data_IF_319780549159
#
_entry.id   IF_319780549159
#
_cell.length_a   1.000
_cell.length_b   1.000
_cell.length_c   1.000
_cell.angle_alpha   90.00
_cell.angle_beta   90.00
_cell.angle_gamma   90.00
#
_symmetry.space_group_name_H-M   'P 1'
#
loop_
_entity.id
_entity.type
_entity.pdbx_description
1 polymer ?
#
# COMPACT_ATOMS: atom_id res chain seq x y z
N UNK A 1 4.04 35.99 -14.73
CA UNK A 1 3.30 34.43 -14.25
C UNK A 1 3.37 34.74 -12.71
N UNK A 2 2.00 34.22 -12.21
CA UNK A 2 2.14 34.43 -10.63
C UNK A 2 2.31 33.38 -10.18
N UNK A 3 3.55 33.74 -9.19
CA UNK A 3 3.98 32.35 -8.32
C UNK A 3 3.56 31.83 -7.70
N UNK A 4 2.19 32.23 -7.22
CA UNK A 4 1.65 31.23 -6.01
C UNK A 4 0.80 30.61 -6.91
N UNK A 5 0.49 30.90 -8.25
CA UNK A 5 -0.62 29.71 -8.81
C UNK A 5 0.53 28.99 -9.27
N UNK A 6 1.69 29.32 -10.34
CA UNK A 6 3.21 27.91 -10.18
C UNK A 6 3.40 26.95 -9.07
N UNK A 7 2.87 27.32 -7.84
CA UNK A 7 2.95 26.72 -6.52
C UNK A 7 2.45 25.69 -6.45
N UNK A 8 1.03 26.19 -7.28
CA UNK A 8 -0.23 24.78 -6.59
C UNK A 8 -0.16 23.79 -8.17
N UNK A 9 0.43 23.72 -9.44
CA UNK A 9 1.00 23.10 -10.34
C UNK A 9 1.71 22.29 -10.13
N UNK A 10 2.47 22.61 -9.33
CA UNK A 10 3.79 21.52 -9.04
C UNK A 10 3.42 20.47 -8.72
N UNK A 11 2.70 20.26 -7.31
CA UNK A 11 2.39 18.99 -6.77
C UNK A 11 1.82 18.19 -7.98
N UNK A 12 0.59 18.56 -8.20
CA UNK A 12 -0.44 17.96 -8.79
C UNK A 12 0.02 17.37 -10.58
N UNK A 13 1.46 18.16 -11.18
CA UNK A 13 2.17 17.87 -11.62
C UNK A 13 3.27 16.56 -11.64
N UNK A 14 3.88 16.59 -9.83
CA UNK A 14 4.82 15.20 -9.70
C UNK A 14 3.19 14.05 -9.67
N UNK A 15 2.28 14.24 -8.86
CA UNK A 15 1.46 13.30 -9.05
C UNK A 15 0.94 12.78 -10.50
N UNK A 16 0.55 13.58 -11.35
CA UNK A 16 0.60 13.36 -12.89
C UNK A 16 2.29 12.01 -13.15
N UNK A 17 2.81 12.41 -12.61
CA UNK A 17 4.51 11.80 -13.05
C UNK A 17 4.18 10.39 -12.06
N UNK A 18 3.21 10.38 -11.58
CA UNK A 18 2.97 9.20 -10.84
C UNK A 18 2.21 8.09 -12.00
N UNK A 19 1.16 8.70 -12.15
CA UNK A 19 0.07 8.48 -12.87
C UNK A 19 0.50 7.47 -14.39
N UNK A 20 1.84 8.92 -14.61
CA UNK A 20 2.55 8.38 -16.13
C UNK A 20 3.50 7.06 -16.02
N UNK A 21 4.05 6.91 -15.00
CA UNK A 21 5.16 6.34 -14.52
C UNK A 21 4.04 4.63 -14.10
N UNK A 22 2.73 4.50 -13.70
CA UNK A 22 1.90 3.25 -13.19
C UNK A 22 1.04 2.71 -14.61
N UNK A 23 0.83 4.16 -16.01
CA UNK A 23 0.05 3.84 -17.09
C UNK A 23 1.33 2.96 -18.14
N UNK A 24 2.65 3.47 -18.16
CA UNK A 24 3.69 3.07 -19.16
C UNK A 24 3.99 1.59 -18.45
N UNK A 25 3.89 1.58 -16.99
CA UNK A 25 4.59 0.10 -16.97
C UNK A 25 3.15 -1.02 -17.18
N UNK A 26 1.93 -0.67 -17.55
CA UNK A 26 0.95 -1.50 -18.50
C UNK A 26 0.65 -1.61 -19.21
N UNK A 27 1.38 -0.66 -20.40
CA UNK A 27 1.96 -0.46 -21.70
C UNK A 27 2.69 -1.51 -21.70
N UNK A 28 3.83 -1.53 -20.94
CA UNK A 28 5.02 -2.32 -21.06
C UNK A 28 4.45 -3.40 -21.10
N UNK A 29 3.72 -4.23 -20.19
CA UNK A 29 3.49 -5.62 -19.70
C UNK A 29 2.48 -6.17 -20.84
N UNK A 30 1.70 -5.03 -21.05
CA UNK A 30 1.16 -5.72 -22.35
C UNK A 30 0.89 -6.07 -23.65
N UNK A 31 2.45 -5.48 -24.30
CA UNK A 31 2.76 -6.16 -25.44
C UNK A 31 2.67 -7.49 -25.81
N UNK A 32 3.07 -7.65 -26.46
CA UNK A 32 2.58 -9.55 -26.63
C UNK A 32 2.75 -10.36 -25.98
N UNK A 33 4.58 -10.28 -26.20
CA UNK A 33 4.96 -11.47 -25.12
C UNK A 33 6.35 -11.02 -24.59
N UNK A 34 5.58 -10.46 -23.08
CA UNK A 34 7.16 -9.37 -22.06
C UNK A 34 7.85 -10.39 -21.83
N UNK A 35 9.00 -10.12 -21.87
CA UNK A 35 10.30 -10.76 -21.53
C UNK A 35 10.43 -10.48 -19.82
N UNK A 36 11.32 -11.26 -18.94
CA UNK A 36 11.34 -11.00 -17.59
C UNK A 36 12.23 -9.67 -17.20
N UNK A 37 13.15 -8.80 -18.34
CA UNK A 37 13.81 -7.78 -18.33
C UNK A 37 12.40 -6.72 -18.44
N UNK A 38 11.46 -7.06 -19.21
CA UNK A 38 10.00 -6.35 -18.97
C UNK A 38 9.14 -6.05 -18.09
N UNK A 39 9.33 -7.05 -17.29
CA UNK A 39 8.53 -7.57 -15.73
C UNK A 39 9.07 -6.79 -15.42
N UNK A 40 10.59 -6.75 -14.98
CA UNK A 40 11.38 -5.81 -14.41
C UNK A 40 11.53 -4.46 -14.52
N UNK A 41 11.83 -4.02 -15.91
CA UNK A 41 11.02 -2.48 -16.11
C UNK A 41 9.88 -1.86 -15.37
N UNK A 42 8.78 -2.24 -15.83
CA UNK A 42 7.24 -2.76 -15.56
C UNK A 42 7.47 -2.13 -14.36
N UNK A 43 7.82 -3.30 -12.99
CA UNK A 43 8.27 -2.83 -11.70
C UNK A 43 8.98 -1.95 -10.60
N UNK A 44 10.07 -1.32 -11.86
CA UNK A 44 10.92 -0.08 -11.41
C UNK A 44 10.14 0.87 -11.23
N UNK A 45 9.48 0.99 -13.08
CA UNK A 45 8.55 2.49 -12.66
C UNK A 45 7.23 2.56 -11.55
N UNK A 46 7.03 1.39 -11.20
CA UNK A 46 5.80 1.57 -10.30
C UNK A 46 6.72 1.77 -8.64
N UNK A 47 7.88 1.47 -8.75
CA UNK A 47 9.14 2.11 -7.47
C UNK A 47 9.14 3.34 -7.98
N UNK A 48 9.06 3.68 -8.87
CA UNK A 48 9.26 5.50 -9.04
C UNK A 48 7.96 6.32 -8.99
N UNK A 49 6.80 5.58 -9.45
CA UNK A 49 5.65 5.97 -8.62
C UNK A 49 5.79 5.82 -7.39
N UNK A 50 5.76 5.22 -6.73
CA UNK A 50 6.01 5.25 -5.10
C UNK A 50 6.65 6.64 -4.33
N UNK A 51 7.65 6.78 -5.55
CA UNK A 51 8.94 7.74 -5.20
C UNK A 51 7.75 9.02 -5.18
N UNK A 52 6.94 9.58 -6.60
CA UNK A 52 6.90 10.52 -6.91
C UNK A 52 5.55 10.64 -5.89
N UNK A 53 4.67 9.71 -5.86
CA UNK A 53 3.48 10.34 -4.42
C UNK A 53 4.12 10.11 -3.22
N UNK A 54 5.31 9.84 -2.69
CA UNK A 54 5.81 10.47 -1.62
C UNK A 54 6.56 11.66 -1.69
N UNK A 55 7.26 12.47 -2.80
CA UNK A 55 7.05 13.88 -2.85
C UNK A 55 6.07 14.60 -3.06
N UNK A 56 5.23 14.37 -3.87
CA UNK A 56 3.85 15.54 -4.04
C UNK A 56 3.27 15.75 -2.61
N UNK A 57 2.89 14.76 -1.76
CA UNK A 57 2.56 15.15 -0.41
C UNK A 57 3.11 15.86 0.36
N UNK A 58 4.94 15.69 0.17
CA UNK A 58 5.67 16.61 0.93
C UNK A 58 6.19 18.02 0.16
N UNK A 59 5.71 17.84 -0.79
CA UNK A 59 6.12 19.35 -1.75
C UNK A 59 4.64 19.99 -1.20
N UNK A 60 3.13 19.67 -1.32
CA UNK A 60 2.07 20.01 -1.17
C UNK A 60 2.06 20.58 0.29
N UNK A 61 2.87 19.68 1.15
CA UNK A 61 3.00 20.48 2.92
C UNK A 61 3.82 21.24 2.61
N UNK A 62 4.92 21.45 2.22
CA UNK A 62 6.38 22.62 2.35
C UNK A 62 6.10 24.29 1.86
N UNK A 63 5.15 23.83 0.72
CA UNK A 63 4.54 24.50 -0.06
C UNK A 63 3.10 25.65 0.31
N UNK A 64 2.51 24.74 1.43
CA UNK A 64 1.11 25.01 2.25
C UNK A 64 -0.40 25.05 0.79
N UNK A 65 0.45 24.39 -0.15
CA UNK A 65 -0.47 24.65 -1.76
C UNK A 65 -1.63 22.89 -1.62
N UNK A 66 -1.71 22.92 -0.52
CA UNK A 66 -2.65 21.57 -0.12
C UNK A 66 -4.24 22.27 -0.28
N UNK A 67 -4.92 21.73 -1.42
CA UNK A 67 -6.27 21.89 -1.67
C UNK A 67 -7.24 20.46 -2.35
N UNK A 68 -8.60 20.62 -2.06
CA UNK A 68 -9.32 19.59 -2.56
C UNK A 68 -8.99 19.12 -3.54
N UNK A 69 -8.84 19.63 -4.50
CA UNK A 69 -8.57 18.95 -5.94
C UNK A 69 -7.31 17.96 -5.51
N UNK A 70 -5.98 18.34 -5.54
CA UNK A 70 -5.30 17.58 -5.20
C UNK A 70 -5.26 16.55 -4.34
N UNK A 71 -5.78 16.51 -3.33
CA UNK A 71 -6.11 15.21 -3.00
C UNK A 71 -7.14 14.28 -3.12
N UNK A 72 -8.22 14.68 -4.64
CA UNK A 72 -8.85 13.76 -5.27
C UNK A 72 -7.91 12.96 -6.21
N UNK A 73 -6.82 14.03 -6.85
CA UNK A 73 -5.86 13.62 -7.78
C UNK A 73 -5.26 12.77 -7.65
N UNK A 74 -4.32 12.57 -5.87
CA UNK A 74 -3.48 11.58 -5.09
C UNK A 74 -4.56 10.84 -5.47
N UNK A 75 -5.67 10.78 -4.62
CA UNK A 75 -6.18 9.40 -4.95
C UNK A 75 -6.80 8.70 -6.15
N UNK A 76 -7.09 9.26 -7.12
CA UNK A 76 -7.09 8.96 -8.32
C UNK A 76 -5.68 8.41 -8.75
N UNK A 77 -4.63 8.96 -8.92
CA UNK A 77 -3.08 8.63 -8.90
C UNK A 77 -2.68 7.47 -8.39
N UNK A 78 -3.13 6.97 -7.07
CA UNK A 78 -3.05 5.85 -6.58
C UNK A 78 -3.49 4.73 -6.94
N UNK A 79 -4.80 4.79 -7.33
CA UNK A 79 -5.82 3.48 -7.53
C UNK A 79 -4.73 3.33 -9.21
N UNK A 80 -4.70 3.94 -9.52
CA UNK A 80 -3.58 4.00 -11.48
C UNK A 80 -2.91 2.80 -10.94
N UNK A 81 -1.20 3.81 -10.57
CA UNK A 81 -0.38 3.46 -10.14
C UNK A 81 -0.34 2.48 -8.97
N UNK A 82 -0.82 2.18 -8.12
CA UNK A 82 -0.56 1.25 -6.82
C UNK A 82 -1.73 0.28 -6.78
N UNK A 83 -2.94 0.69 -7.61
CA UNK A 83 -4.25 -0.69 -7.63
C UNK A 83 -4.27 -1.45 -9.34
N UNK A 84 -4.38 -0.89 -10.37
CA UNK A 84 -4.61 -1.09 -11.24
C UNK A 84 -2.97 -1.45 -11.81
N UNK A 85 -1.97 -0.47 -12.05
CA UNK A 85 -0.68 -1.29 -12.80
C UNK A 85 -0.47 -2.39 -11.71
N UNK A 86 -0.31 -2.64 -10.64
CA UNK A 86 0.03 -3.63 -10.03
C UNK A 86 -0.58 -4.99 -10.10
N UNK A 87 -1.61 -4.76 -10.10
CA UNK A 87 -2.68 -6.04 -10.73
C UNK A 87 -2.25 -6.27 -11.96
N UNK A 88 -2.53 -5.48 -13.42
CA UNK A 88 -1.99 -5.62 -14.29
C UNK A 88 -0.42 -6.99 -14.58
N UNK A 89 0.33 -5.83 -13.55
CA UNK A 89 1.64 -6.54 -13.42
C UNK A 89 1.67 -7.74 -12.97
N UNK A 90 1.39 -8.17 -11.74
CA UNK A 90 1.09 -9.53 -11.04
C UNK A 90 0.42 -10.92 -12.17
N UNK A 91 -0.69 -10.21 -12.67
CA UNK A 91 -1.40 -10.54 -13.48
C UNK A 91 -0.50 -11.53 -14.97
N UNK A 92 -0.17 -10.40 -15.81
CA UNK A 92 0.94 -10.84 -17.09
C UNK A 92 2.11 -11.86 -16.52
N UNK A 93 2.25 -11.25 -15.69
CA UNK A 93 4.10 -12.03 -14.67
C UNK A 93 3.10 -13.72 -14.15
N UNK A 94 2.14 -13.97 -13.59
CA UNK A 94 1.88 -15.08 -12.54
C UNK A 94 0.87 -16.06 -13.09
N UNK A 95 -0.10 -14.62 -12.84
CA UNK A 95 -1.67 -15.25 -12.62
C UNK A 95 -2.58 -15.66 -13.74
N UNK A 96 -2.07 -15.38 -15.46
CA UNK A 96 -2.39 -15.65 -15.90
C UNK A 96 -2.64 -16.80 -16.66
N UNK A 97 -1.62 -18.33 -15.80
CA UNK A 97 -1.78 -19.50 -15.73
C UNK A 97 -2.98 -19.96 -14.98
N UNK A 98 -3.74 -19.38 -14.13
CA UNK A 98 -5.29 -19.46 -13.84
C UNK A 98 -6.41 -18.04 -14.56
N UNK A 99 -7.02 -18.68 -15.41
CA UNK A 99 -7.19 -17.93 -16.81
C UNK A 99 -9.03 -17.05 -16.17
N UNK A 100 -9.50 -17.94 -15.39
CA UNK A 100 -10.86 -16.91 -14.39
C UNK A 100 -10.17 -16.64 -12.95
N UNK A 101 -9.26 -17.83 -12.45
CA UNK A 101 -9.41 -17.62 -10.93
C UNK A 101 -8.12 -16.16 -10.75
N UNK A 102 -7.19 -16.09 -11.86
CA UNK A 102 -6.31 -15.26 -11.98
C UNK A 102 -6.73 -13.55 -12.18
N UNK A 103 -7.63 -13.89 -13.05
CA UNK A 103 -8.31 -12.37 -13.77
C UNK A 103 -9.06 -11.64 -12.67
N UNK A 104 -10.28 -12.49 -11.73
CA UNK A 104 -10.18 -12.77 -10.55
C UNK A 104 -9.52 -11.76 -9.27
N UNK A 105 -9.07 -12.44 -8.90
CA UNK A 105 -7.62 -12.63 -7.90
C UNK A 105 -6.98 -11.11 -8.66
N UNK A 106 -6.50 -10.72 -9.45
CA UNK A 106 -6.16 -9.37 -10.09
C UNK A 106 -6.97 -8.01 -9.75
N UNK A 107 -8.27 -8.30 -10.27
CA UNK A 107 -9.23 -7.25 -9.96
C UNK A 107 -9.66 -7.44 -8.90
N UNK A 108 -9.65 -7.95 -7.77
CA UNK A 108 -9.89 -7.98 -6.38
C UNK A 108 -9.26 -7.05 -5.77
N UNK A 109 -7.49 -7.53 -6.05
CA UNK A 109 -6.56 -6.27 -5.38
C UNK A 109 -6.79 -4.86 -5.73
N UNK A 110 -7.26 -4.65 -7.36
CA UNK A 110 -7.87 -3.37 -7.82
C UNK A 110 -9.13 -2.86 -7.08
N UNK A 111 -9.70 -3.35 -7.38
CA UNK A 111 -10.97 -2.74 -6.43
C UNK A 111 -11.25 -2.79 -5.45
N UNK A 112 -10.38 -3.98 -4.07
CA UNK A 112 -10.54 -3.38 -2.87
C UNK A 112 -9.33 -2.08 -2.69
N UNK A 113 -8.63 -1.94 -3.47
CA UNK A 113 -7.46 -1.01 -3.54
C UNK A 113 -8.21 0.46 -3.65
N UNK A 114 -10.00 0.51 -4.01
CA UNK A 114 -10.47 1.43 -4.35
C UNK A 114 -11.64 1.79 -3.37
N UNK A 115 -11.73 0.73 -3.14
CA UNK A 115 -13.21 0.69 -1.75
C UNK A 115 -12.15 1.43 -0.94
N UNK A 116 -11.32 0.71 -0.44
CA UNK A 116 -10.20 1.52 0.59
C UNK A 116 -9.59 2.82 0.79
N UNK A 117 -9.77 3.06 -0.61
CA UNK A 117 -9.36 4.94 -0.57
C UNK A 117 -10.83 5.76 -0.88
N UNK A 118 -12.02 5.24 -1.33
CA UNK A 118 -13.09 5.53 -1.08
C UNK A 118 -13.21 5.96 0.46
N UNK A 119 -13.21 4.41 1.14
CA UNK A 119 -13.36 4.97 2.92
C UNK A 119 -12.33 5.75 3.41
N UNK A 120 -11.18 5.84 3.03
CA UNK A 120 -10.34 6.66 3.65
C UNK A 120 -10.45 7.82 3.68
N UNK A 121 -11.02 8.43 2.04
CA UNK A 121 -11.65 9.80 1.73
C UNK A 121 -11.96 10.20 3.13
N UNK A 122 -13.46 9.51 2.60
CA UNK A 122 -14.66 9.98 3.39
C UNK A 122 -14.59 9.94 5.14
N UNK A 123 -13.55 9.24 5.37
CA UNK A 123 -13.53 9.38 6.59
C UNK A 123 -12.21 10.08 7.89
N UNK A 124 -11.89 10.68 6.51
CA UNK A 124 -10.51 11.80 6.58
C UNK A 124 -11.26 13.09 6.26
N UNK A 125 -12.59 13.31 6.04
CA UNK A 125 -13.57 14.76 5.78
C UNK A 125 -14.44 14.53 6.49
N UNK A 126 -14.64 15.84 7.32
CA UNK A 126 -15.85 16.16 7.96
C UNK A 126 -16.98 16.41 6.81
N UNK A 127 -18.75 16.22 7.74
CA UNK A 127 -19.32 16.70 7.22
C UNK A 127 -19.42 17.68 5.78
N UNK A 128 -18.58 19.33 6.43
CA UNK A 128 -18.35 20.13 5.50
C UNK A 128 -17.45 20.04 3.81
N UNK A 129 -16.88 18.53 3.75
CA UNK A 129 -15.52 18.20 3.34
C UNK A 129 -13.75 18.84 3.76
N UNK A 130 -13.85 19.24 4.77
CA UNK A 130 -12.64 20.04 5.56
C UNK A 130 -12.10 18.62 5.84
N UNK A 131 -10.61 18.45 5.77
CA UNK A 131 -9.95 17.61 6.22
C UNK A 131 -9.61 17.43 7.16
N UNK A 132 -10.04 16.07 8.04
CA UNK A 132 -9.69 16.06 9.67
C UNK A 132 -8.20 15.81 10.01
N UNK A 133 -7.81 15.92 10.91
CA UNK A 133 -6.29 15.51 11.26
C UNK A 133 -6.44 13.75 11.10
N UNK A 134 -5.44 13.22 10.68
CA UNK A 134 -4.96 11.90 10.79
C UNK A 134 -4.98 10.92 11.97
N UNK A 135 -5.75 10.25 12.40
CA UNK A 135 -5.48 9.55 13.34
C UNK A 135 -4.29 8.53 13.68
N UNK A 136 -3.83 8.33 14.89
CA UNK A 136 -2.94 7.13 15.09
C UNK A 136 -2.82 5.94 14.24
N UNK A 137 -3.83 5.58 14.19
CA UNK A 137 -4.41 4.42 13.17
C UNK A 137 -4.96 4.93 11.78
N UNK A 138 -4.52 3.75 10.87
CA UNK A 138 -5.28 4.17 9.80
C UNK A 138 -6.08 2.31 9.72
N UNK A 139 -7.22 2.40 9.17
CA UNK A 139 -7.92 1.49 8.99
C UNK A 139 -7.94 0.63 8.10
N UNK A 140 -7.56 -0.90 7.59
CA UNK A 140 -7.29 -1.50 6.34
C UNK A 140 -5.44 -1.34 6.28
N UNK A 141 -5.08 -2.15 5.14
CA UNK A 141 -3.38 -2.15 4.62
C UNK A 141 -3.58 -1.07 3.88
N UNK A 142 -2.59 -0.20 4.09
CA UNK A 142 -2.41 0.87 2.82
C UNK A 142 -2.15 0.21 1.14
N UNK A 143 -2.92 0.81 0.58
CA UNK A 143 -2.75 0.46 -1.27
C UNK A 143 -1.21 0.42 -1.47
N UNK A 144 -0.06 2.02 -1.37
CA UNK A 144 1.44 1.60 -1.57
C UNK A 144 1.82 0.44 -0.81
N UNK A 145 1.84 0.19 0.40
CA UNK A 145 2.54 -1.01 0.87
C UNK A 145 1.76 -2.65 0.57
N UNK A 146 0.57 -2.62 0.01
CA UNK A 146 0.17 -3.64 -0.34
C UNK A 146 1.10 -3.65 -1.69
N UNK A 147 0.74 -2.71 -2.80
CA UNK A 147 1.33 -3.06 -4.00
C UNK A 147 2.74 -3.09 -3.92
N UNK A 148 3.56 -2.57 -2.79
CA UNK A 148 5.06 -2.88 -2.83
C UNK A 148 4.94 -4.17 -2.50
N UNK A 149 3.95 -4.82 -1.73
CA UNK A 149 4.76 -6.58 -1.60
C UNK A 149 5.06 -7.21 -2.97
N UNK A 150 3.78 -7.01 -4.13
CA UNK A 150 3.96 -7.51 -5.47
C UNK A 150 4.97 -7.17 -6.36
N UNK A 151 4.83 -5.52 -6.16
CA UNK A 151 6.27 -5.08 -7.28
C UNK A 151 7.48 -5.74 -6.57
N UNK A 152 7.79 -5.74 -5.10
CA UNK A 152 8.93 -6.39 -4.78
C UNK A 152 9.19 -7.84 -4.88
N UNK A 153 8.13 -8.49 -5.13
CA UNK A 153 8.49 -10.08 -5.94
C UNK A 153 8.74 -9.84 -6.96
N UNK A 154 7.86 -9.33 -8.19
CA UNK A 154 8.58 -8.85 -9.22
C UNK A 154 10.01 -8.93 -9.71
N UNK A 155 10.81 -7.65 -8.64
CA UNK A 155 12.14 -7.35 -8.96
C UNK A 155 12.96 -8.49 -7.82
N UNK A 156 12.18 -8.91 -7.11
CA UNK A 156 13.08 -10.10 -6.56
C UNK A 156 13.35 -11.06 -7.43
N UNK A 157 11.83 -11.51 -8.06
CA UNK A 157 12.31 -12.41 -9.64
C UNK A 157 12.84 -12.37 -10.51
N UNK A 158 13.58 -11.33 -11.00
CA UNK A 158 14.35 -10.79 -11.85
C UNK A 158 15.66 -11.25 -11.21
N UNK A 159 16.06 -10.89 -9.30
CA UNK A 159 17.24 -11.61 -9.04
C UNK A 159 17.77 -12.46 -9.14
N UNK A 160 16.71 -13.62 -9.03
CA UNK A 160 16.85 -15.01 -8.47
C UNK A 160 16.89 -15.58 -10.51
N UNK A 161 16.68 -14.65 -11.56
CA UNK A 161 16.80 -15.73 -12.77
C UNK A 161 15.78 -16.25 -12.86
N UNK A 162 14.42 -15.58 -12.95
CA UNK A 162 13.08 -16.00 -12.87
C UNK A 162 12.77 -16.87 -12.25
N UNK A 163 12.96 -17.82 -11.40
CA UNK A 163 12.87 -18.45 -10.68
C UNK A 163 11.61 -18.49 -10.10
N UNK A 164 11.27 -17.72 -8.87
CA UNK A 164 9.56 -16.56 -8.62
C UNK A 164 8.43 -17.01 -9.33
N UNK A 165 8.80 -16.67 -11.27
CA UNK A 165 8.05 -17.20 -12.31
C UNK A 165 7.55 -17.82 -12.26
N UNK A 166 7.99 -19.41 -11.67
CA UNK A 166 7.69 -20.79 -12.43
C UNK A 166 6.46 -20.96 -12.02
N UNK A 167 6.01 -22.09 -12.37
CA UNK A 167 4.37 -22.15 -12.15
C UNK A 167 4.14 -22.92 -10.61
N UNK A 168 5.34 -23.52 -10.21
CA UNK A 168 4.95 -23.96 -8.72
C UNK A 168 4.46 -22.78 -8.21
N UNK A 169 5.40 -21.37 -7.91
CA UNK A 169 4.77 -20.61 -7.17
C UNK A 169 4.14 -19.38 -7.81
N UNK A 170 2.94 -19.93 -8.60
CA UNK A 170 2.00 -18.94 -9.40
C UNK A 170 0.68 -19.07 -8.28
N UNK A 171 0.26 -20.09 -7.61
CA UNK A 171 -0.49 -20.64 -6.22
C UNK A 171 -0.02 -19.50 -5.21
N UNK A 172 0.89 -19.71 -4.80
CA UNK A 172 1.32 -18.54 -3.80
C UNK A 172 1.11 -17.32 -4.14
N UNK A 173 1.77 -16.99 -4.97
CA UNK A 173 1.18 -15.53 -5.75
C UNK A 173 0.04 -15.22 -5.66
N UNK A 174 -0.64 -15.49 -6.11
CA UNK A 174 -2.29 -15.85 -6.02
C UNK A 174 -2.86 -15.70 -4.75
N UNK A 175 -2.50 -16.58 -3.74
CA UNK A 175 -2.99 -16.35 -2.51
C UNK A 175 -2.57 -15.15 -2.13
N UNK A 176 -1.14 -14.79 -2.19
CA UNK A 176 -0.47 -13.28 -1.60
C UNK A 176 -1.61 -12.25 -2.14
N UNK A 177 -1.78 -12.02 -3.60
CA UNK A 177 -2.37 -11.42 -3.97
C UNK A 177 -4.20 -11.00 -3.35
N UNK A 178 -4.71 -11.95 -3.09
CA UNK A 178 -5.88 -12.19 -2.47
C UNK A 178 -5.90 -12.05 -1.10
N UNK A 179 -4.89 -12.35 -0.03
CA UNK A 179 -4.34 -11.81 1.40
C UNK A 179 -4.10 -10.11 1.06
N UNK A 180 -3.81 -9.98 0.73
CA UNK A 180 -3.47 -8.22 0.50
C UNK A 180 -4.65 -7.76 0.16
N UNK A 181 -5.69 -7.87 -0.83
CA UNK A 181 -6.95 -7.38 -1.25
C UNK A 181 -7.57 -7.71 0.38
N UNK A 182 -7.68 -8.71 0.95
CA UNK A 182 -8.40 -8.50 2.04
C UNK A 182 -8.14 -8.03 3.00
N UNK A 183 -6.89 -7.57 3.29
CA UNK A 183 -6.45 -6.82 4.38
C UNK A 183 -6.42 -5.42 4.14
N UNK A 184 -7.01 -5.06 2.90
CA UNK A 184 -6.95 -3.61 1.99
C UNK A 184 -8.36 -3.08 2.61
N UNK A 185 -9.00 -4.19 3.00
CA UNK A 185 -10.39 -3.75 3.22
C UNK A 185 -10.89 -4.34 4.55
N UNK A 186 -10.34 -4.60 5.22
CA UNK A 186 -10.20 -5.41 6.49
C UNK A 186 -10.41 -3.99 7.41
N UNK A 187 -10.53 -4.76 9.11
CA UNK A 187 -10.97 -3.82 9.98
C UNK A 187 -9.48 -3.46 11.07
N UNK A 188 -8.23 -4.45 10.40
CA UNK A 188 -6.99 -4.31 10.88
C UNK A 188 -7.02 -2.90 10.59
N UNK A 189 -5.98 -2.53 12.11
CA UNK A 189 -5.36 -1.14 12.31
C UNK A 189 -3.96 -1.07 12.27
N UNK A 190 -3.99 -0.07 11.16
CA UNK A 190 -2.23 -0.07 10.99
C UNK A 190 -1.50 1.06 11.48
N UNK A 191 -0.42 0.85 12.20
CA UNK A 191 0.07 2.02 12.75
C UNK A 191 0.75 2.64 11.54
N UNK A 192 -0.02 4.16 12.00
CA UNK A 192 1.31 5.35 11.12
C UNK A 192 2.09 5.54 11.77
N UNK A 193 3.16 5.47 10.74
CA UNK A 193 4.69 6.15 11.30
C UNK A 193 5.02 7.45 12.07
N UNK A 194 3.73 8.05 11.50
CA UNK A 194 4.22 9.81 12.04
C UNK A 194 4.45 9.90 13.83
N UNK A 195 3.72 8.94 14.82
CA UNK A 195 4.07 9.01 16.01
C UNK A 195 5.19 8.41 17.02
N UNK A 196 6.35 7.86 15.70
CA UNK A 196 7.48 7.14 16.43
C UNK A 196 8.16 7.42 17.70
N UNK A 197 7.61 7.18 19.27
CA UNK A 197 8.69 7.96 20.22
C UNK A 197 9.65 7.02 20.26
N UNK A 198 10.96 8.10 20.15
CA UNK A 198 12.38 7.25 20.62
C UNK A 198 12.01 6.49 22.26
N UNK A 199 11.42 6.01 22.52
CA UNK A 199 11.42 4.58 23.70
C UNK A 199 12.81 3.25 23.49
N UNK A 200 13.37 3.08 24.16
CA UNK A 200 14.02 2.11 24.54
C UNK A 200 13.48 0.65 23.70
N UNK A 201 12.42 0.19 23.78
CA UNK A 201 11.64 -0.73 23.19
C UNK A 201 11.60 -0.53 21.23
N UNK A 202 11.30 0.91 21.14
CA UNK A 202 11.27 1.44 19.75
C UNK A 202 12.74 1.08 19.22
N UNK A 203 13.53 1.58 19.66
CA UNK A 203 14.96 1.54 19.56
C UNK A 203 15.73 -0.01 19.48
N UNK A 204 15.46 -1.02 20.15
CA UNK A 204 15.44 -2.29 20.43
C UNK A 204 14.82 -2.89 18.56
N UNK A 205 13.26 -2.28 18.79
CA UNK A 205 12.56 -2.83 17.71
C UNK A 205 13.16 -2.83 15.89
N UNK A 206 13.89 -1.04 15.92
CA UNK A 206 14.59 -0.82 14.50
C UNK A 206 15.64 -1.34 14.59
N UNK A 207 16.34 -1.86 15.69
CA UNK A 207 17.95 -2.39 15.69
C UNK A 207 17.67 -4.03 15.16
N UNK A 208 16.40 -4.57 15.80
CA UNK A 208 16.06 -6.12 15.23
C UNK A 208 15.71 -5.75 14.08
N UNK A 209 14.93 -5.11 12.81
CA UNK A 209 15.12 -4.72 11.59
C UNK A 209 16.00 -4.37 10.96
N UNK A 210 16.94 -3.79 11.31
CA UNK A 210 18.41 -3.31 10.72
C UNK A 210 19.25 -4.67 10.72
N UNK A 211 19.14 -5.20 11.74
CA UNK A 211 20.52 -6.57 11.93
C UNK A 211 19.56 -8.02 11.10
N UNK A 212 18.40 -8.21 10.83
CA UNK A 212 17.36 -8.84 10.22
C UNK A 212 17.45 -8.86 8.88
N UNK A 213 17.58 -7.40 8.42
CA UNK A 213 17.73 -6.77 7.25
C UNK A 213 18.82 -7.22 6.44
N UNK A 214 19.89 -6.89 7.17
CA UNK A 214 21.56 -7.53 6.83
C UNK A 214 21.91 -8.97 6.47
N UNK A 215 21.20 -9.74 7.44
CA UNK A 215 21.11 -10.89 7.50
C UNK A 215 20.31 -11.49 6.25
N UNK A 216 19.20 -11.22 5.67
CA UNK A 216 18.40 -11.32 4.63
C UNK A 216 19.12 -10.69 3.14
N UNK A 217 20.11 -9.31 3.67
CA UNK A 217 21.43 -9.42 2.35
C UNK A 217 22.17 -9.58 2.35
N UNK A 218 22.74 -10.77 3.30
CA UNK A 218 23.85 -11.35 3.26
C UNK A 218 23.37 -13.10 2.61
N UNK A 219 22.38 -13.56 2.76
CA UNK A 219 22.29 -14.75 2.46
C UNK A 219 21.17 -14.51 1.57
N UNK A 220 20.19 -13.41 1.00
CA UNK A 220 19.61 -13.69 -0.55
C UNK A 220 20.16 -12.22 -1.04
N UNK A 221 19.85 -11.72 -2.15
CA UNK A 221 19.82 -11.06 -3.17
C UNK A 221 19.04 -9.54 -2.34
N UNK A 222 19.97 -8.93 -2.71
CA UNK A 222 19.29 -7.00 -2.17
C UNK A 222 17.72 -6.87 -2.07
N UNK A 223 17.47 -7.27 -3.52
CA UNK A 223 15.58 -7.08 -3.55
C UNK A 223 14.77 -7.05 -2.22
N UNK A 224 15.14 -9.15 -1.75
CA UNK A 224 14.81 -9.79 -1.25
C UNK A 224 14.24 -8.71 0.56
N UNK A 225 15.41 -7.77 0.59
CA UNK A 225 14.80 -6.98 2.22
C UNK A 225 14.31 -5.85 1.92
N UNK A 226 13.39 -5.32 0.79
CA UNK A 226 12.46 -4.47 0.45
C UNK A 226 11.29 -6.09 0.39
N UNK A 227 11.24 -7.03 0.50
CA UNK A 227 10.15 -7.94 0.36
C UNK A 227 9.79 -8.43 1.96
N UNK A 228 11.29 -8.54 2.65
CA UNK A 228 11.30 -8.58 4.26
C UNK A 228 10.61 -7.63 5.14
N UNK A 229 11.20 -6.43 4.73
CA UNK A 229 10.37 -4.98 5.45
C UNK A 229 9.50 -4.56 5.32
N UNK A 230 8.54 -4.79 4.00
CA UNK A 230 7.14 -4.91 3.93
C UNK A 230 6.19 -6.05 4.57
N UNK A 231 7.18 -7.26 4.54
CA UNK A 231 6.11 -8.43 5.12
C UNK A 231 6.11 -8.37 6.72
N UNK A 232 7.41 -7.48 7.34
CA UNK A 232 7.16 -7.44 8.63
C UNK A 232 6.38 -6.14 8.98
N UNK A 233 6.38 -4.96 8.25
CA UNK A 233 5.48 -4.33 8.12
C UNK A 233 3.82 -4.72 8.45
N UNK A 234 3.64 -5.62 7.92
CA UNK A 234 2.32 -6.09 7.48
C UNK A 234 2.24 -7.33 8.80
N UNK A 235 3.18 -8.06 8.99
CA UNK A 235 3.12 -9.37 10.45
C UNK A 235 3.11 -8.12 12.02
N UNK A 236 3.49 -7.24 11.73
CA UNK A 236 3.42 -6.33 12.64
C UNK A 236 1.96 -5.41 13.29
N UNK A 237 1.42 -5.03 11.98
CA UNK A 237 -0.13 -4.89 11.95
C UNK A 237 -1.07 -5.47 12.36
N UNK A 238 -0.91 -6.88 11.76
CA UNK A 238 -1.78 -8.00 12.36
C UNK A 238 -1.52 -8.02 13.66
N UNK A 239 -0.09 -8.58 14.15
CA UNK A 239 -0.13 -8.89 15.69
C UNK A 239 -1.05 -7.78 16.63
N UNK A 240 -0.73 -5.97 16.17
CA UNK A 240 -1.27 -5.01 16.66
C UNK A 240 -2.59 -5.22 17.22
N UNK A 241 -3.15 -5.37 15.93
CA UNK A 241 -4.42 -5.73 15.74
C UNK A 241 -5.13 -6.72 16.48
N UNK A 242 -4.36 -8.07 16.51
CA UNK A 242 -4.79 -9.31 17.49
C UNK A 242 -4.73 -8.66 18.83
N UNK A 243 -3.81 -7.91 19.15
CA UNK A 243 -3.70 -7.92 20.75
C UNK A 243 -4.40 -6.76 21.38
N UNK A 244 -5.59 -6.06 20.14
CA UNK A 244 -6.17 -4.97 20.33
C UNK A 244 -7.73 -5.79 20.96
N UNK A 245 -7.67 -7.00 20.35
CA UNK A 245 -9.17 -6.89 20.30
C UNK A 245 -9.95 -7.94 21.75
N UNK A 246 -8.87 -8.14 22.66
CA UNK A 246 -9.71 -8.51 24.13
C UNK A 246 -9.94 -7.16 24.85
N UNK A 247 -9.21 -5.66 24.85
CA UNK A 247 -10.11 -4.26 25.01
C UNK A 247 -10.79 -4.55 24.35
N UNK A 248 -11.28 -4.00 23.09
CA UNK A 248 -12.00 -4.13 22.17
C UNK A 248 -13.48 -4.65 22.98
N UNK A 249 -13.85 -6.02 22.79
CA UNK A 249 -14.53 -6.61 23.25
C UNK A 249 -15.09 -6.64 24.83
N UNK A 250 -13.88 -6.11 25.95
CA UNK A 250 -14.15 -5.79 26.95
C UNK A 250 -15.11 -4.35 27.35
N UNK A 251 -14.63 -3.21 26.39
CA UNK A 251 -15.39 -2.04 26.34
C UNK A 251 -16.72 -2.20 25.35
N UNK A 252 -16.78 -3.03 24.53
CA UNK A 252 -18.46 -3.32 24.16
C UNK A 252 -19.22 -3.75 25.02
N UNK A 253 -18.97 -5.03 25.97
CA UNK A 253 -19.53 -5.68 26.89
C UNK A 253 -20.04 -4.53 28.11
N UNK A 254 -18.90 -3.46 28.48
CA UNK A 254 -19.03 -2.60 29.16
C UNK A 254 -20.34 -1.51 29.18
N UNK A 255 -19.73 -0.93 27.55
CA UNK A 255 -21.38 -0.10 27.40
C UNK A 255 -22.84 -1.04 26.62
N UNK A 256 -22.60 -2.36 26.84
CA UNK A 256 -24.11 -2.54 26.55
C UNK A 256 -24.77 -3.39 28.05
N UNK A 257 -23.82 -2.95 28.91
CA UNK A 257 -24.67 -3.10 30.09
C UNK A 257 -24.80 -2.16 30.85
N UNK A 258 -24.36 -0.83 30.29
CA UNK A 258 -24.12 0.40 31.12
C UNK A 258 -25.87 0.85 29.86
N UNK A 259 -25.95 0.46 28.79
CA UNK A 259 -27.38 0.48 27.85
C UNK A 259 -28.76 0.13 28.28
N UNK A 260 -28.40 -0.86 29.41
CA UNK A 260 -29.17 -1.83 30.04
C UNK A 260 -29.90 -1.29 31.26
N UNK A 261 -28.92 -0.41 31.79
CA UNK A 261 -29.59 0.01 33.38
C UNK A 261 -30.64 1.55 33.01
N UNK A 262 -31.55 1.09 33.76
CA UNK A 262 -32.64 2.12 33.63
C UNK A 262 -32.22 3.47 33.75
N UNK A 263 -32.75 4.52 33.06
CA UNK A 263 -32.10 6.20 33.45
C UNK A 263 -32.17 6.42 35.08
N UNK A 264 -31.07 7.10 35.64
CA UNK A 264 -31.50 7.59 36.91
C UNK A 264 -32.53 8.01 37.06
N UNK A 265 -33.44 7.93 38.45
CA UNK A 265 -34.70 8.84 38.62
C UNK A 265 -34.53 9.71 39.16
#
# INVERSE_FOLDING_TARGET
MDLKKTLFVLPNAITLGSIFCGFNAILIVSTGSPSGADFYKAAMLLIFAMFFDLLDGRVARMTKTQSAFGLQIDSLADIVSFGVAPSVLVYKWSLYRFPTAGVLAAFMFAACGAIRLARFNVLSSDSSGTPIKPGKYVTGLPIPPASGVLITLVVANHAVSGALGNAQYSLLIMAVTVVLSLLMVSNVQFRSFKDLKLNTGTVLFVLFIIGSSAVVWQQFEPPFVLVWLLSVYIAIGILEWIRSIPGKVKRARERAEMDTLPPAE
#
